data_IF_691773198901
#
_entry.id   IF_691773198901
#
_cell.length_a   1.000
_cell.length_b   1.000
_cell.length_c   1.000
_cell.angle_alpha   90.00
_cell.angle_beta   90.00
_cell.angle_gamma   90.00
#
_symmetry.space_group_name_H-M   'P 1'
#
loop_
_entity.id
_entity.type
_entity.pdbx_description
1 polymer ?
#
# COMPACT_ATOMS: atom_id res chain seq x y z
N UNK A 1 14.09 -22.99 -8.02
CA UNK A 1 13.96 -22.30 -9.16
C UNK A 1 12.65 -21.66 -8.97
N UNK A 2 12.45 -20.27 -8.52
CA UNK A 2 11.73 -19.38 -9.24
C UNK A 2 10.14 -19.86 -8.65
N UNK A 3 9.20 -19.24 -7.68
CA UNK A 3 7.92 -19.52 -7.05
C UNK A 3 7.45 -17.93 -7.02
N UNK A 4 6.66 -17.48 -7.21
CA UNK A 4 6.39 -16.28 -8.17
C UNK A 4 6.92 -14.91 -7.06
N UNK A 5 8.04 -14.36 -8.03
CA UNK A 5 8.09 -12.51 -7.19
C UNK A 5 7.40 -12.03 -7.51
N UNK A 6 6.69 -11.13 -6.61
CA UNK A 6 6.30 -9.40 -6.68
C UNK A 6 6.30 -9.12 -7.99
N UNK A 7 4.61 -9.38 -8.54
CA UNK A 7 3.87 -8.41 -9.18
C UNK A 7 3.08 -7.48 -8.85
N UNK A 8 3.85 -6.81 -8.01
CA UNK A 8 3.21 -5.51 -7.47
C UNK A 8 3.08 -4.52 -8.77
N UNK A 9 1.40 -3.94 -8.59
CA UNK A 9 1.09 -2.69 -9.28
C UNK A 9 2.02 -1.50 -9.15
N UNK A 10 1.86 -0.65 -10.52
CA UNK A 10 3.58 -0.02 -10.31
C UNK A 10 2.33 1.36 -9.97
N UNK A 11 1.03 1.94 -10.00
CA UNK A 11 0.05 2.77 -9.55
C UNK A 11 -1.17 2.72 -8.86
N UNK A 12 -1.38 3.45 -7.98
CA UNK A 12 -2.73 3.11 -7.05
C UNK A 12 -3.83 2.83 -7.93
N UNK A 13 -3.81 3.44 -8.89
CA UNK A 13 -5.11 3.28 -10.20
C UNK A 13 -5.24 1.59 -10.28
N UNK A 14 -3.94 0.84 -10.56
CA UNK A 14 -4.06 -0.24 -11.11
C UNK A 14 -5.43 -1.10 -9.92
N UNK A 15 -5.20 -0.72 -8.48
CA UNK A 15 -6.32 -1.35 -7.69
C UNK A 15 -7.42 -1.46 -8.42
N UNK A 16 -8.19 -0.25 -8.83
CA UNK A 16 -9.30 0.01 -9.28
C UNK A 16 -9.58 -0.36 -10.67
N UNK A 17 -8.38 -0.96 -11.36
CA UNK A 17 -8.65 -1.52 -12.62
C UNK A 17 -8.24 -0.13 -13.85
N UNK A 18 -7.59 0.92 -13.19
CA UNK A 18 -6.88 2.30 -14.67
C UNK A 18 -5.59 2.12 -14.60
N UNK A 19 -4.96 2.75 -15.81
CA UNK A 19 -3.60 2.60 -16.22
C UNK A 19 -2.76 3.81 -14.89
N UNK A 20 -1.60 3.17 -15.39
CA UNK A 20 -0.63 4.81 -14.66
C UNK A 20 -0.67 5.78 -15.31
N UNK A 21 -0.23 6.42 -15.18
CA UNK A 21 -0.10 7.68 -16.25
C UNK A 21 1.91 7.56 -16.91
N UNK A 22 1.96 8.37 -18.28
CA UNK A 22 3.55 8.46 -18.11
C UNK A 22 4.26 8.95 -16.80
N UNK A 23 5.59 8.50 -16.66
CA UNK A 23 5.98 8.77 -15.64
C UNK A 23 6.39 10.63 -15.79
N UNK A 24 6.69 11.02 -16.70
CA UNK A 24 6.71 12.25 -17.12
C UNK A 24 5.41 13.44 -16.91
N UNK A 25 4.13 12.53 -17.04
CA UNK A 25 2.98 12.79 -16.95
C UNK A 25 2.39 13.78 -15.11
N UNK A 26 2.73 15.46 -15.03
CA UNK A 26 2.75 15.69 -13.69
C UNK A 26 1.37 16.21 -13.62
N UNK A 27 0.32 16.41 -14.61
CA UNK A 27 -0.57 17.53 -14.45
C UNK A 27 -1.94 16.53 -13.99
N UNK A 28 -1.67 16.82 -12.42
CA UNK A 28 -2.94 16.46 -11.65
C UNK A 28 -4.15 17.07 -12.14
N UNK A 29 -4.95 16.52 -12.31
CA UNK A 29 -6.58 16.66 -12.77
C UNK A 29 -7.30 16.29 -11.42
N UNK A 30 -7.38 15.75 -10.82
CA UNK A 30 -8.10 15.15 -9.64
C UNK A 30 -7.00 14.65 -8.50
N UNK A 31 -7.43 14.81 -7.43
CA UNK A 31 -6.93 14.14 -6.16
C UNK A 31 -7.80 13.50 -5.29
N UNK A 32 -7.65 11.75 -5.51
CA UNK A 32 -8.22 11.26 -4.19
C UNK A 32 -7.39 10.89 -2.74
N UNK A 33 -8.34 10.64 -1.68
CA UNK A 33 -7.30 10.58 -0.40
C UNK A 33 -7.46 9.42 -0.36
N UNK A 34 -7.76 8.40 -1.40
CA UNK A 34 -7.31 7.16 -0.81
C UNK A 34 -6.72 6.78 -2.13
N UNK A 35 -6.99 7.19 -3.32
CA UNK A 35 -5.82 6.85 -4.88
C UNK A 35 -4.98 7.58 -4.66
N UNK A 36 -5.04 8.68 -4.34
CA UNK A 36 -4.00 9.82 -4.79
C UNK A 36 -3.88 10.76 -5.54
N UNK A 37 -2.72 10.61 -6.56
CA UNK A 37 -3.21 11.94 -7.72
C UNK A 37 -3.50 11.51 -8.93
N UNK A 38 -4.79 11.72 -9.96
CA UNK A 38 -4.92 11.58 -10.94
C UNK A 38 -4.68 12.49 -11.94
N UNK A 39 -4.26 11.45 -13.13
CA UNK A 39 -4.08 12.30 -14.19
C UNK A 39 -5.02 11.97 -15.76
N UNK A 40 -5.09 12.92 -16.51
CA UNK A 40 -5.60 12.12 -17.94
C UNK A 40 -5.26 12.36 -18.76
N UNK A 41 -4.74 11.49 -19.73
CA UNK A 41 -3.70 10.87 -20.86
C UNK A 41 -5.03 11.70 -21.92
N UNK A 42 -4.34 12.92 -22.86
CA UNK A 42 -4.89 13.13 -23.83
C UNK A 42 -4.53 12.13 -25.03
N UNK A 43 -3.89 11.12 -24.94
CA UNK A 43 -3.50 10.68 -26.51
C UNK A 43 -4.64 9.11 -26.29
N UNK A 44 -4.75 8.74 -25.38
CA UNK A 44 -5.50 7.87 -25.41
C UNK A 44 -7.18 8.18 -24.40
N UNK A 45 -7.33 9.24 -24.64
CA UNK A 45 -8.51 9.90 -23.95
C UNK A 45 -8.95 9.26 -22.67
N UNK A 46 -8.32 8.73 -22.00
CA UNK A 46 -8.98 7.87 -20.66
C UNK A 46 -7.69 8.49 -19.55
N UNK A 47 -8.88 8.23 -17.79
CA UNK A 47 -8.04 8.61 -16.81
C UNK A 47 -7.01 8.07 -16.15
N UNK A 48 -5.71 8.31 -15.97
CA UNK A 48 -4.62 7.61 -15.57
C UNK A 48 -4.04 8.14 -13.70
N UNK A 49 -3.69 7.10 -13.06
CA UNK A 49 -2.75 6.98 -11.35
C UNK A 49 -1.90 7.91 -12.34
N UNK A 50 -1.29 8.97 -11.20
CA UNK A 50 -0.16 9.57 -11.14
C UNK A 50 0.17 8.88 -9.75
N UNK A 51 -0.21 8.60 -8.72
CA UNK A 51 0.39 8.11 -7.27
C UNK A 51 1.20 6.74 -7.73
N UNK A 52 2.28 6.30 -7.69
CA UNK A 52 3.04 5.18 -7.76
C UNK A 52 2.09 3.91 -6.79
N UNK A 53 2.17 3.40 -6.89
CA UNK A 53 1.91 1.90 -5.91
C UNK A 53 2.82 2.00 -5.10
N UNK A 54 3.09 2.46 -3.88
CA UNK A 54 3.85 1.93 -3.01
C UNK A 54 2.36 0.38 -2.17
N UNK A 55 3.60 -0.30 -2.46
CA UNK A 55 2.83 -1.41 -1.48
C UNK A 55 2.38 -0.64 0.41
N UNK A 56 1.98 -0.46 0.32
CA UNK A 56 1.08 0.42 1.49
C UNK A 56 1.29 -0.94 2.24
N UNK A 57 1.97 -1.47 3.02
CA UNK A 57 1.97 -2.51 3.92
C UNK A 57 0.77 -1.56 5.31
N UNK A 58 -0.08 -1.79 5.18
CA UNK A 58 -1.06 -0.71 5.89
C UNK A 58 -0.95 -1.52 7.11
N UNK A 59 0.11 -0.77 8.30
CA UNK A 59 0.35 -1.00 9.09
C UNK A 59 -1.19 -0.45 9.68
N UNK A 60 -2.03 -0.62 9.45
CA UNK A 60 -3.75 -1.14 9.90
C UNK A 60 -3.14 -2.06 10.98
N UNK A 61 -2.15 -1.39 12.11
CA UNK A 61 -2.25 -2.57 12.82
C UNK A 61 -3.98 -3.61 13.47
N UNK A 62 -3.94 -4.35 12.87
CA UNK A 62 -4.94 -5.43 13.15
C UNK A 62 -5.21 -5.86 14.64
N UNK A 63 -3.92 -5.90 15.65
CA UNK A 63 -3.73 -5.58 17.07
C UNK A 63 -4.78 -4.45 17.93
N UNK A 64 -4.60 -3.44 16.51
CA UNK A 64 -5.28 -2.50 17.83
C UNK A 64 -7.26 -2.78 17.82
N UNK A 65 -7.81 -3.60 17.02
CA UNK A 65 -9.18 -3.69 16.90
C UNK A 65 -8.92 -4.83 18.23
N UNK A 66 -8.11 -5.54 18.70
CA UNK A 66 -7.82 -6.40 19.45
C UNK A 66 -7.61 -6.34 21.14
N UNK A 67 -7.10 -4.84 21.25
CA UNK A 67 -6.67 -4.13 22.06
C UNK A 67 -5.23 -3.73 22.28
N UNK A 68 -4.81 -4.41 21.51
CA UNK A 68 -3.27 -4.28 21.43
C UNK A 68 -2.18 -3.66 20.79
N UNK A 69 -1.02 -2.34 20.76
CA UNK A 69 -0.57 -1.56 20.57
C UNK A 69 -0.15 -1.47 19.32
N UNK A 70 -0.07 -0.87 18.14
CA UNK A 70 1.36 -0.97 16.62
C UNK A 70 2.67 -1.30 17.22
N UNK A 71 3.11 -2.38 16.64
CA UNK A 71 4.76 -2.34 16.85
C UNK A 71 5.48 -1.06 16.05
N UNK A 72 6.25 -0.32 16.81
CA UNK A 72 7.19 0.56 15.96
C UNK A 72 8.32 0.00 15.23
N UNK A 73 9.10 -1.22 16.05
CA UNK A 73 9.95 -2.11 14.90
C UNK A 73 9.23 -2.65 14.68
N UNK A 74 9.81 -3.21 13.01
CA UNK A 74 9.50 -4.69 12.14
C UNK A 74 9.89 -5.76 12.79
N UNK A 75 9.88 -5.89 14.13
CA UNK A 75 10.55 -6.90 14.34
C UNK A 75 9.55 -7.66 15.04
N UNK A 76 9.04 -9.04 14.53
CA UNK A 76 8.47 -9.93 14.32
C UNK A 76 8.92 -11.17 15.24
N UNK A 77 8.31 -11.48 16.72
CA UNK A 77 8.48 -12.01 17.39
C UNK A 77 7.78 -13.94 16.72
N UNK A 78 6.35 -13.92 16.72
CA UNK A 78 6.15 -14.57 16.52
C UNK A 78 4.53 -14.56 15.33
N UNK A 79 4.11 -15.34 14.49
CA UNK A 79 2.82 -14.58 13.46
C UNK A 79 2.06 -16.28 13.70
N UNK A 80 0.43 -15.43 13.56
CA UNK A 80 -0.94 -16.04 14.39
C UNK A 80 -1.50 -15.97 12.73
N UNK A 81 -2.50 -16.52 12.58
CA UNK A 81 -3.58 -16.18 11.52
C UNK A 81 -4.18 -15.05 11.51
N UNK A 82 -4.00 -14.12 12.33
CA UNK A 82 -4.79 -13.02 12.74
C UNK A 82 -3.32 -11.70 11.86
N UNK A 83 -1.89 -12.30 11.80
CA UNK A 83 -0.99 -11.37 11.28
C UNK A 83 0.09 -11.94 12.17
N UNK A 84 1.21 -11.12 11.98
CA UNK A 84 2.82 -10.75 12.63
C UNK A 84 2.60 -10.36 14.07
N UNK A 85 3.06 -10.53 15.24
CA UNK A 85 3.44 -10.18 16.63
C UNK A 85 4.55 -9.62 16.56
N UNK A 86 5.02 -8.62 16.98
CA UNK A 86 6.61 -8.11 17.82
C UNK A 86 5.98 -8.59 19.44
N UNK A 87 7.19 -7.92 19.50
CA UNK A 87 7.06 -7.93 21.17
C UNK A 87 8.30 -6.40 21.90
N UNK A 88 8.28 -5.50 22.24
CA UNK A 88 8.51 -4.36 22.69
C UNK A 88 8.61 -3.54 24.09
N UNK A 89 9.49 -2.98 24.22
CA UNK A 89 9.49 -2.72 25.70
C UNK A 89 8.46 -3.58 26.70
N UNK A 90 8.26 -4.62 26.76
CA UNK A 90 7.95 -5.76 27.70
C UNK A 90 6.21 -5.68 27.27
N UNK A 91 5.86 -5.71 25.97
CA UNK A 91 4.44 -5.75 25.67
C UNK A 91 4.20 -6.37 24.32
N UNK A 92 3.24 -7.12 24.23
CA UNK A 92 2.72 -7.09 22.66
C UNK A 92 1.88 -6.33 21.79
N UNK A 93 2.60 -6.34 20.90
CA UNK A 93 2.12 -5.08 19.67
C UNK A 93 2.22 -6.36 18.13
N UNK A 94 1.34 -5.19 17.24
CA UNK A 94 0.91 -6.49 16.23
C UNK A 94 1.67 -5.59 15.05
N UNK A 95 2.51 -5.95 14.14
CA UNK A 95 3.36 -6.08 12.93
C UNK A 95 1.92 -5.61 11.70
#
# INVERSE_FOLDING_TARGET
NSTPSSNQFQCMAQLIGYSCCAPDNTNVYDHDKIYGDWGYDFIKNEWCGITPYTKQETKECWSEKLGYPCCKSCTIYTKDKDGSWGYESNNWCGI
#
